data_IF_470836666770
#
_entry.id   IF_470836666770
#
_cell.length_a   1.000
_cell.length_b   1.000
_cell.length_c   1.000
_cell.angle_alpha   90.00
_cell.angle_beta   90.00
_cell.angle_gamma   90.00
#
_symmetry.space_group_name_H-M   'P 1'
#
loop_
_entity.id
_entity.type
_entity.pdbx_description
1 polymer ?
#
# COMPACT_ATOMS: atom_id res chain seq x y z
N UNK A 1 -15.87 -2.06 -10.43
CA UNK A 1 -16.94 -1.27 -9.57
C UNK A 1 -17.00 -2.38 -8.21
N UNK A 2 -16.54 -2.28 -7.16
CA UNK A 2 -15.74 -3.52 -5.95
C UNK A 2 -17.44 -3.31 -5.48
N UNK A 3 -18.31 -4.60 -6.01
CA UNK A 3 -19.71 -4.70 -5.43
C UNK A 3 -19.76 -5.73 -4.01
N UNK A 4 -18.93 -6.45 -4.12
CA UNK A 4 -18.85 -7.23 -2.74
C UNK A 4 -18.75 -6.16 -1.68
N UNK A 5 -18.31 -5.28 -1.77
CA UNK A 5 -17.67 -4.73 -0.63
C UNK A 5 -19.01 -3.38 0.45
N UNK A 6 -20.02 -3.38 -0.90
CA UNK A 6 -21.49 -2.88 -0.28
C UNK A 6 -21.70 -3.67 0.25
N UNK A 7 -21.94 -4.59 0.26
CA UNK A 7 -22.80 -6.01 1.14
C UNK A 7 -22.12 -5.75 2.59
N UNK A 8 -20.76 -5.56 2.93
CA UNK A 8 -19.82 -5.99 3.91
C UNK A 8 -20.35 -3.94 5.00
N UNK A 9 -20.48 -3.18 4.65
CA UNK A 9 -21.14 -2.05 5.27
C UNK A 9 -19.67 -1.54 6.14
N UNK A 10 -19.75 -0.51 7.12
CA UNK A 10 -18.57 0.36 7.33
C UNK A 10 -18.49 0.10 8.97
N UNK A 11 -19.56 -0.56 9.78
CA UNK A 11 -19.78 -0.80 10.71
C UNK A 11 -18.91 -1.70 10.87
N UNK A 12 -18.91 -3.08 10.66
CA UNK A 12 -17.81 -4.10 10.88
C UNK A 12 -16.38 -4.21 10.59
N UNK A 13 -15.63 -4.36 11.33
CA UNK A 13 -14.14 -4.77 11.01
C UNK A 13 -14.01 -6.31 10.58
N UNK A 14 -13.39 -6.87 9.59
CA UNK A 14 -13.91 -7.97 9.00
C UNK A 14 -12.05 -8.36 9.02
N UNK A 15 -11.74 -9.35 8.60
CA UNK A 15 -10.40 -10.28 8.65
C UNK A 15 -10.09 -10.43 7.03
N UNK A 16 -9.20 -9.88 6.18
CA UNK A 16 -8.60 -9.54 4.88
C UNK A 16 -7.03 -10.16 5.22
N UNK A 17 -7.29 -11.41 3.88
CA UNK A 17 -6.13 -11.80 3.76
C UNK A 17 -5.76 -11.50 2.30
N UNK A 18 -3.99 -11.18 1.89
CA UNK A 18 -3.83 -10.49 0.75
C UNK A 18 -2.03 -11.36 0.32
N UNK A 19 -1.32 -11.07 -0.83
CA UNK A 19 -0.29 -11.40 -1.40
C UNK A 19 -0.13 -10.05 -1.24
N UNK A 20 1.63 -9.53 -1.16
CA UNK A 20 2.03 -7.96 -1.36
C UNK A 20 2.68 -8.42 -2.43
N UNK A 21 2.26 -7.90 -3.52
CA UNK A 21 2.50 -7.24 -5.05
C UNK A 21 3.85 -6.48 -5.29
N UNK A 22 3.49 -5.63 -4.62
CA UNK A 22 4.49 -4.39 -5.39
C UNK A 22 5.01 -3.19 -4.14
N UNK A 23 6.11 -2.84 -4.26
CA UNK A 23 6.23 -1.50 -3.17
C UNK A 23 6.64 -0.21 -3.96
N UNK A 24 5.47 1.05 -3.58
CA UNK A 24 5.40 1.84 -4.48
C UNK A 24 5.94 3.47 -3.58
N UNK A 25 5.91 4.35 -3.99
CA UNK A 25 6.27 5.93 -3.49
C UNK A 25 5.37 6.48 -4.02
N UNK A 26 4.98 7.11 -3.61
CA UNK A 26 3.54 8.38 -4.03
C UNK A 26 4.44 9.79 -3.61
N UNK A 27 4.37 10.68 -4.31
CA UNK A 27 4.64 12.48 -3.98
C UNK A 27 3.66 12.62 -3.39
N UNK A 28 4.07 13.76 -2.71
CA UNK A 28 2.66 14.50 -1.80
C UNK A 28 2.95 15.85 -1.92
N UNK A 29 2.67 16.30 -3.53
CA UNK A 29 3.54 17.41 -3.30
C UNK A 29 2.65 18.83 -2.15
N UNK A 30 1.39 18.21 -1.45
CA UNK A 30 0.99 19.44 -0.25
C UNK A 30 1.81 19.05 1.16
N UNK A 31 2.05 18.02 1.12
CA UNK A 31 3.27 17.57 2.53
C UNK A 31 4.44 18.06 2.72
N UNK A 32 5.10 17.71 1.11
CA UNK A 32 6.20 17.84 0.98
C UNK A 32 7.26 16.41 1.03
N UNK A 33 6.58 15.46 1.55
CA UNK A 33 7.08 14.29 2.16
C UNK A 33 6.31 13.23 1.06
N UNK A 34 7.38 12.14 0.39
CA UNK A 34 6.94 11.13 0.00
C UNK A 34 6.71 10.00 1.02
N UNK A 35 5.40 9.53 0.16
CA UNK A 35 4.66 8.63 1.28
C UNK A 35 4.65 6.90 0.64
N UNK A 36 5.23 6.28 1.54
CA UNK A 36 5.39 4.51 1.04
C UNK A 36 4.04 3.90 0.72
N UNK A 37 3.73 3.53 -0.19
CA UNK A 37 2.70 2.23 -0.78
C UNK A 37 2.86 1.33 -0.66
N UNK A 38 1.63 0.49 -0.05
CA UNK A 38 2.03 -1.10 -0.75
C UNK A 38 1.01 -1.63 -1.42
N UNK A 39 1.07 -2.38 -2.92
CA UNK A 39 -0.18 -3.00 -3.74
C UNK A 39 -0.40 -4.15 -3.14
N UNK A 40 -1.50 -4.56 -2.65
CA UNK A 40 -1.73 -5.66 -1.97
C UNK A 40 -2.74 -6.19 -3.04
N UNK A 41 -2.45 -7.99 -3.67
CA UNK A 41 -2.93 -8.81 -4.57
C UNK A 41 -3.85 -9.54 -3.71
N UNK A 42 -4.72 -10.38 -4.62
CA UNK A 42 -5.57 -11.30 -4.03
C UNK A 42 -6.06 -10.89 -2.54
N UNK A 43 -6.97 -9.77 -2.85
CA UNK A 43 -7.49 -9.66 -1.74
C UNK A 43 -9.02 -10.26 -1.00
N UNK A 44 -8.79 -11.41 -0.36
CA UNK A 44 -10.09 -12.14 -0.26
C UNK A 44 -10.50 -11.82 1.61
N UNK A 45 -11.57 -12.03 1.75
CA UNK A 45 -12.61 -12.13 2.45
C UNK A 45 -12.44 -13.23 3.16
N UNK A 46 -11.80 -13.65 4.56
CA UNK A 46 -11.40 -15.03 5.30
C UNK A 46 -12.64 -15.06 5.98
N UNK A 47 -13.59 -14.58 6.45
CA UNK A 47 -14.78 -14.71 7.34
C UNK A 47 -15.69 -15.82 5.89
N UNK A 48 -15.60 -14.97 4.83
CA UNK A 48 -17.25 -15.46 3.71
C UNK A 48 -16.09 -15.97 2.82
N UNK A 49 -14.70 -15.82 2.39
CA UNK A 49 -14.15 -16.84 1.08
C UNK A 49 -14.16 -16.01 0.09
N UNK A 50 -15.27 -14.58 0.65
CA UNK A 50 -15.06 -13.87 -1.02
C UNK A 50 -13.98 -12.78 -1.46
N UNK A 51 -13.91 -12.82 -2.82
CA UNK A 51 -12.93 -12.25 -3.35
C UNK A 51 -13.22 -10.72 -3.47
N UNK A 52 -12.70 -9.80 -2.59
CA UNK A 52 -12.94 -8.43 -2.43
C UNK A 52 -12.55 -7.63 -3.52
N UNK A 53 -11.06 -7.89 -4.61
CA UNK A 53 -10.54 -7.52 -5.14
C UNK A 53 -9.49 -7.80 -5.73
N UNK A 54 -8.83 -7.88 -6.75
CA UNK A 54 -7.75 -8.66 -7.37
C UNK A 54 -6.01 -7.59 -6.78
N UNK A 55 -6.56 -6.31 -6.77
CA UNK A 55 -5.88 -5.49 -6.24
C UNK A 55 -5.80 -3.97 -5.13
N UNK A 56 -5.27 -3.73 -4.70
CA UNK A 56 -5.31 -2.69 -3.83
C UNK A 56 -4.47 -1.90 -3.03
N UNK A 57 -3.99 -0.41 -3.41
CA UNK A 57 -2.95 0.15 -3.17
C UNK A 57 -3.72 0.81 -1.72
N UNK A 58 -2.33 0.05 -0.53
CA UNK A 58 -2.45 1.13 0.70
C UNK A 58 -1.06 2.14 1.12
N UNK A 59 -1.34 3.11 1.36
CA UNK A 59 -0.04 4.27 2.19
C UNK A 59 0.31 3.37 3.63
N UNK A 60 1.59 2.96 3.18
CA UNK A 60 2.57 2.40 4.17
C UNK A 60 2.43 3.05 5.40
N UNK A 61 2.08 2.88 6.63
CA UNK A 61 1.76 3.47 8.05
C UNK A 61 3.02 3.05 8.87
N UNK A 62 3.14 3.58 10.08
CA UNK A 62 3.89 3.49 11.42
C UNK A 62 4.46 2.11 11.15
N UNK A 63 3.16 1.35 11.59
CA UNK A 63 2.75 0.12 11.97
C UNK A 63 3.61 -1.11 10.78
N UNK A 64 3.16 -0.93 8.88
CA UNK A 64 3.51 -1.32 8.33
C UNK A 64 5.12 -1.26 7.33
N UNK A 65 5.92 0.04 8.53
CA UNK A 65 7.09 0.48 8.07
C UNK A 65 7.95 -0.82 9.25
N UNK A 66 7.23 -0.97 10.62
CA UNK A 66 8.27 -1.77 11.42
C UNK A 66 8.18 -3.27 10.46
N UNK A 67 6.90 -3.67 9.87
CA UNK A 67 7.10 -5.40 9.25
C UNK A 67 7.88 -5.71 8.23
N UNK A 68 8.70 -4.73 7.25
CA UNK A 68 9.49 -4.84 7.09
C UNK A 68 8.79 -5.80 5.58
N UNK A 69 7.97 -5.64 5.13
CA UNK A 69 7.14 -6.38 4.09
C UNK A 69 8.00 -6.59 2.45
N UNK A 70 8.00 -7.80 2.14
CA UNK A 70 8.77 -7.91 1.06
C UNK A 70 7.30 -8.47 0.04
N UNK A 71 7.57 -8.19 -1.59
CA UNK A 71 7.09 -8.69 -2.44
C UNK A 71 6.99 -10.19 -2.47
N UNK A 72 5.92 -11.12 -2.41
CA UNK A 72 5.91 -12.18 -1.87
C UNK A 72 5.21 -12.67 -0.72
N UNK A 73 4.88 -11.62 0.65
CA UNK A 73 4.62 -11.84 1.72
C UNK A 73 3.20 -12.01 1.56
N UNK A 74 2.73 -13.01 2.56
CA UNK A 74 1.30 -13.16 2.72
C UNK A 74 0.88 -12.84 4.13
N UNK A 75 -0.71 -11.77 4.24
CA UNK A 75 -0.60 -10.72 5.01
C UNK A 75 -1.95 -11.21 4.89
N UNK A 76 -2.48 -11.33 6.51
CA UNK A 76 -3.54 -11.17 7.03
C UNK A 76 -3.84 -10.08 8.20
N UNK A 77 -4.87 -9.12 7.73
CA UNK A 77 -4.99 -8.04 8.56
C UNK A 77 -6.49 -7.59 8.68
N UNK A 78 -6.56 -7.15 10.19
CA UNK A 78 -8.37 -6.85 10.10
C UNK A 78 -8.54 -5.22 9.55
N UNK A 79 -9.66 -4.65 8.94
CA UNK A 79 -9.72 -3.71 7.82
C UNK A 79 -11.35 -3.10 8.05
N UNK A 80 -11.47 -1.96 7.91
CA UNK A 80 -13.02 -1.31 7.87
C UNK A 80 -13.27 -1.06 6.41
N UNK A 81 -14.31 -1.53 5.36
CA UNK A 81 -14.96 -0.86 4.60
C UNK A 81 -14.95 0.63 4.36
N UNK A 82 -14.76 1.71 3.78
CA UNK A 82 -14.79 2.76 3.66
C UNK A 82 -15.33 3.24 2.02
N UNK A 83 -16.28 3.89 2.17
CA UNK A 83 -16.46 4.66 0.66
C UNK A 83 -15.29 5.71 0.49
N UNK A 84 -15.16 5.51 -1.01
CA UNK A 84 -14.47 6.42 -1.71
C UNK A 84 -15.23 7.10 -3.04
N UNK A 85 -16.04 8.68 -2.91
CA UNK A 85 -16.52 9.00 -4.02
C UNK A 85 -15.45 9.99 -5.22
N UNK A 86 -15.63 9.36 -6.26
CA UNK A 86 -15.21 9.84 -7.42
C UNK A 86 -15.68 10.72 -8.45
N UNK A 87 -15.21 11.65 -8.93
CA UNK A 87 -15.80 12.39 -10.05
C UNK A 87 -16.29 13.63 -9.45
N UNK A 88 -15.95 14.99 -9.65
CA UNK A 88 -15.82 16.19 -10.11
C UNK A 88 -17.27 16.54 -10.41
N UNK A 89 -17.96 15.89 -11.47
CA UNK A 89 -18.97 16.10 -12.21
C UNK A 89 -19.94 15.30 -12.15
N UNK A 90 -19.78 13.74 -12.01
CA UNK A 90 -20.59 12.93 -11.83
C UNK A 90 -20.19 11.99 -10.10
N UNK A 91 -20.90 11.86 -9.47
CA UNK A 91 -20.45 11.34 -8.51
C UNK A 91 -20.50 9.45 -8.54
N UNK A 92 -19.81 8.57 -8.62
CA UNK A 92 -19.52 7.22 -8.19
C UNK A 92 -18.70 7.06 -7.40
N UNK A 93 -19.51 6.36 -6.43
CA UNK A 93 -19.28 5.66 -5.64
C UNK A 93 -18.33 4.64 -5.63
N UNK A 94 -17.13 4.57 -4.79
CA UNK A 94 -16.20 3.62 -4.97
C UNK A 94 -15.91 3.18 -3.37
N UNK A 95 -15.20 1.48 -3.38
CA UNK A 95 -15.24 1.57 -2.27
C UNK A 95 -13.64 1.01 -2.09
N UNK A 96 -13.43 1.44 -0.47
CA UNK A 96 -11.89 0.67 -0.29
C UNK A 96 -11.87 0.28 1.15
N UNK A 97 -10.68 -0.40 1.36
CA UNK A 97 -10.45 -0.96 2.45
C UNK A 97 -9.16 0.77 3.47
N UNK A 98 -10.33 0.29 4.78
CA UNK A 98 -9.11 1.77 5.61
C UNK A 98 -8.74 1.01 6.89
N UNK A 99 -7.91 1.31 7.55
CA UNK A 99 -7.72 1.52 9.29
C UNK A 99 -7.10 -0.47 9.57
N UNK A 100 -5.85 -0.45 8.66
CA UNK A 100 -5.61 -1.51 8.81
C UNK A 100 -5.06 -2.07 9.95
N UNK A 101 -5.33 -2.94 10.63
CA UNK A 101 -4.70 -3.20 12.21
C UNK A 101 -4.52 -4.64 11.98
N UNK A 102 -3.71 -5.17 13.61
CA UNK A 102 -4.26 -6.83 13.68
C UNK A 102 -3.06 -7.76 12.10
N UNK A 103 -2.15 -6.82 12.03
CA UNK A 103 -1.63 -7.38 10.99
C UNK A 103 -0.83 -8.34 11.24
N UNK A 104 -0.58 -9.91 10.95
CA UNK A 104 -0.22 -11.36 10.63
C UNK A 104 0.71 -11.23 9.21
N UNK A 105 1.68 -11.70 9.70
CA UNK A 105 2.82 -12.30 8.29
C UNK A 105 2.93 -13.08 8.17
N UNK A 106 2.66 -13.97 7.14
CA UNK A 106 3.36 -15.37 6.90
C UNK A 106 4.30 -15.53 5.70
N UNK A 107 5.63 -15.79 6.20
CA UNK A 107 6.17 -16.03 5.17
C UNK A 107 7.03 -17.05 4.97
N UNK A 108 6.79 -17.69 3.78
CA UNK A 108 6.87 -19.06 3.44
C UNK A 108 8.14 -19.93 3.35
N UNK A 109 8.87 -18.97 3.13
CA UNK A 109 10.30 -19.34 2.64
C UNK A 109 11.16 -18.71 4.45
N UNK A 110 10.80 -18.34 5.49
CA UNK A 110 11.74 -17.66 6.31
C UNK A 110 10.59 -18.40 7.78
N UNK A 111 11.52 -18.48 8.75
CA UNK A 111 10.87 -18.38 10.27
C UNK A 111 11.19 -16.90 10.66
N UNK A 112 9.80 -16.57 11.39
CA UNK A 112 9.98 -14.76 11.79
C UNK A 112 11.33 -14.85 12.80
N UNK A 113 12.42 -14.97 12.73
CA UNK A 113 13.42 -14.54 13.88
C UNK A 113 12.95 -12.99 14.45
N UNK A 114 13.03 -12.72 15.64
CA UNK A 114 12.88 -11.75 16.16
C UNK A 114 13.97 -10.72 15.93
N UNK A 115 14.91 -11.20 15.20
CA UNK A 115 16.48 -10.36 15.09
C UNK A 115 16.08 -10.11 13.61
N UNK A 116 15.45 -10.09 12.88
CA UNK A 116 15.00 -9.33 11.48
C UNK A 116 13.85 -8.11 11.76
N UNK A 117 13.79 -7.77 13.14
CA UNK A 117 13.08 -6.36 13.35
C UNK A 117 14.25 -5.27 12.81
N UNK A 118 15.18 -5.67 12.74
CA UNK A 118 16.67 -4.54 12.66
C UNK A 118 17.25 -5.04 11.53
N UNK A 119 17.03 -5.55 9.76
CA UNK A 119 18.06 -5.34 9.37
C UNK A 119 18.08 -4.13 8.01
N UNK A 120 19.40 -3.61 8.28
CA UNK A 120 19.54 -2.23 7.50
C UNK A 120 20.23 -1.81 6.77
N UNK A 121 19.61 -3.19 5.67
CA UNK A 121 20.05 -3.45 3.99
C UNK A 121 18.72 -2.51 3.34
N UNK A 122 17.74 -2.41 3.49
CA UNK A 122 16.95 -1.50 3.00
C UNK A 122 17.84 -0.04 2.51
N UNK A 123 17.86 0.87 1.72
CA UNK A 123 18.43 2.02 1.17
C UNK A 123 17.23 2.82 2.12
N UNK A 124 18.11 3.70 2.89
CA UNK A 124 17.72 4.40 3.73
C UNK A 124 16.88 5.75 3.16
N UNK A 125 15.66 6.06 3.92
CA UNK A 125 15.00 6.88 3.43
C UNK A 125 15.75 8.26 2.44
N UNK A 126 16.93 8.51 3.24
CA UNK A 126 17.79 9.78 2.80
C UNK A 126 18.21 9.08 1.19
N UNK A 127 18.43 8.09 1.08
CA UNK A 127 19.09 7.48 0.10
C UNK A 127 17.77 7.56 -1.41
N UNK A 128 16.78 7.39 -0.59
CA UNK A 128 15.60 6.89 -1.79
C UNK A 128 15.34 8.79 -2.30
N UNK A 129 15.06 9.34 -1.34
CA UNK A 129 15.12 10.65 -1.52
C UNK A 129 16.07 11.23 -2.49
N UNK A 130 17.80 11.40 -2.49
CA UNK A 130 18.45 11.60 -3.09
C UNK A 130 18.21 11.04 -4.51
N UNK A 131 18.16 9.69 -4.78
CA UNK A 131 17.69 8.97 -6.21
C UNK A 131 16.38 9.89 -6.57
N UNK A 132 15.45 10.30 -6.26
CA UNK A 132 14.20 10.95 -6.08
C UNK A 132 14.60 12.27 -6.96
N UNK A 133 15.81 12.70 -6.26
CA UNK A 133 15.86 14.29 -6.37
C UNK A 133 16.91 14.29 -7.68
N UNK A 134 17.69 13.28 -7.77
CA UNK A 134 18.67 12.87 -9.03
C UNK A 134 17.68 12.72 -10.37
N UNK A 135 16.84 11.90 -10.23
CA UNK A 135 15.66 11.61 -11.29
C UNK A 135 14.76 13.05 -11.63
N UNK A 136 14.37 13.61 -10.60
CA UNK A 136 13.60 15.12 -10.92
C UNK A 136 14.76 15.97 -11.85
N UNK A 137 15.71 16.23 -11.24
CA UNK A 137 17.35 17.12 -11.81
C UNK A 137 17.35 16.71 -13.21
N UNK A 138 17.70 15.18 -13.80
CA UNK A 138 17.46 14.70 -14.64
C UNK A 138 16.39 15.32 -15.81
N UNK A 139 15.31 15.19 -15.14
CA UNK A 139 14.05 15.10 -15.83
C UNK A 139 14.12 16.62 -16.50
N UNK A 140 14.32 17.51 -15.32
CA UNK A 140 14.13 19.00 -15.35
C UNK A 140 15.09 19.15 -16.72
N UNK A 141 16.86 19.12 -16.43
CA UNK A 141 17.80 19.24 -17.19
C UNK A 141 17.58 18.83 -18.97
N UNK A 142 16.64 17.20 -18.66
CA UNK A 142 16.40 17.09 -20.58
C UNK A 142 15.30 17.74 -20.77
N UNK A 143 14.05 18.27 -20.03
CA UNK A 143 13.50 19.64 -20.54
C UNK A 143 14.27 20.57 -20.83
N UNK A 144 15.41 21.00 -20.11
CA UNK A 144 16.15 22.38 -20.74
C UNK A 144 16.25 22.45 -22.32
N UNK A 145 17.49 21.29 -22.37
CA UNK A 145 17.91 20.70 -23.23
C UNK A 145 17.14 20.50 -24.20
N UNK A 146 16.20 20.05 -24.64
CA UNK A 146 14.92 20.00 -25.58
C UNK A 146 14.57 21.12 -26.12
N UNK A 147 14.62 21.94 -25.30
CA UNK A 147 13.62 23.73 -25.39
C UNK A 147 14.91 24.67 -25.80
N UNK A 148 15.89 24.25 -26.15
CA UNK A 148 17.27 25.11 -26.91
C UNK A 148 17.33 24.74 -28.03
#
# INVERSE_FOLDING_TARGET
MRIALKVIGKETRNRYHATVGRMGIKSNEFKGFPERTILLKNVVNIDTGDVITDHLWFTVGKTLKNLKLKEGDEITFNARVGTYRKGYKYKKTDYKLNYMTKIEVKRLDRELNAEEITSDTEPSFEELWKAQERKRQEREEYEYTQNY
#
